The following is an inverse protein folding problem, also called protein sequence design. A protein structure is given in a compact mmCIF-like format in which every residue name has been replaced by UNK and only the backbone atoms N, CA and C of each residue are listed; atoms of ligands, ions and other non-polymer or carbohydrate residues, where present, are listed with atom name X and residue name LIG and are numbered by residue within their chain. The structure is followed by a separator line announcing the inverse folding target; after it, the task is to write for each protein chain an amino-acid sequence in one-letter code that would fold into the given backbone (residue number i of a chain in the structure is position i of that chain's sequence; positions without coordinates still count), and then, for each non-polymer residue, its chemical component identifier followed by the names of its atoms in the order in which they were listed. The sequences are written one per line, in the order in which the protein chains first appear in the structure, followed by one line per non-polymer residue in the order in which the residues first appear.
data_IF_275400613613
#
_entry.id   IF_275400613613
#
_cell.length_a   1.000
_cell.length_b   1.000
_cell.length_c   1.000
_cell.angle_alpha   90.00
_cell.angle_beta   90.00
_cell.angle_gamma   90.00
#
_symmetry.space_group_name_H-M   'P 1'
#
loop_
_entity.id
_entity.type
_entity.pdbx_description
1 polymer ?
#
# COMPACT_ATOMS: atom_id res chain seq x y z
N UNK A 1 25.10 14.13 -23.27
CA UNK A 1 23.45 14.05 -22.86
C UNK A 1 22.60 14.69 -23.69
N UNK A 2 21.73 14.58 -24.91
CA UNK A 2 21.22 15.09 -25.51
C UNK A 2 19.40 14.85 -24.18
N UNK A 3 19.15 16.11 -24.91
CA UNK A 3 17.33 16.20 -24.12
C UNK A 3 16.15 14.92 -24.46
N UNK A 4 16.52 14.31 -25.76
CA UNK A 4 15.82 13.43 -26.07
C UNK A 4 15.98 11.94 -25.36
N UNK A 5 17.67 11.74 -24.93
CA UNK A 5 17.99 10.40 -24.17
C UNK A 5 17.59 10.79 -22.88
N UNK A 6 17.14 11.70 -22.36
CA UNK A 6 17.17 12.24 -21.05
C UNK A 6 15.45 12.23 -21.18
N UNK A 7 14.83 12.41 -22.09
CA UNK A 7 13.05 12.02 -21.68
C UNK A 7 12.95 10.58 -21.95
N UNK A 8 13.63 10.02 -22.73
CA UNK A 8 13.45 8.43 -23.15
C UNK A 8 13.91 7.55 -21.35
N UNK A 9 14.89 8.22 -21.34
CA UNK A 9 15.21 7.48 -19.68
C UNK A 9 14.08 8.03 -18.53
N UNK A 10 13.74 9.26 -18.48
CA UNK A 10 12.62 9.43 -17.66
C UNK A 10 11.30 8.90 -17.59
N UNK A 11 10.98 8.64 -19.32
CA UNK A 11 9.96 7.67 -19.73
C UNK A 11 10.01 6.32 -19.08
N UNK A 12 11.42 5.74 -19.42
CA UNK A 12 11.70 4.11 -18.76
C UNK A 12 12.13 3.99 -17.56
N UNK A 13 11.95 5.23 -16.40
CA UNK A 13 11.83 5.04 -15.14
C UNK A 13 10.54 4.92 -14.82
N UNK A 14 9.67 6.10 -15.27
CA UNK A 14 8.25 6.05 -15.28
C UNK A 14 7.56 4.79 -15.09
N UNK A 15 7.88 3.91 -16.71
CA UNK A 15 7.17 2.81 -16.81
C UNK A 15 7.32 1.75 -15.49
N UNK A 16 8.91 1.63 -15.43
CA UNK A 16 9.59 0.74 -14.51
C UNK A 16 9.04 1.00 -12.79
N UNK A 17 8.84 2.05 -12.55
CA UNK A 17 8.30 2.83 -11.11
C UNK A 17 6.58 2.31 -11.11
N UNK A 18 5.71 2.45 -12.17
CA UNK A 18 4.28 1.96 -12.23
C UNK A 18 4.64 0.40 -12.05
N UNK A 19 4.98 -0.48 -12.59
CA UNK A 19 5.05 -1.69 -12.43
C UNK A 19 5.30 -2.24 -11.76
N UNK A 20 6.50 -1.54 -10.36
CA UNK A 20 6.88 -1.62 -9.11
C UNK A 20 5.60 -1.66 -8.24
N UNK A 21 4.66 -0.61 -8.84
CA UNK A 21 3.82 0.19 -7.38
C UNK A 21 3.89 1.42 -6.55
N UNK A 22 5.18 2.09 -7.36
CA UNK A 22 6.25 3.15 -6.73
C UNK A 22 5.87 4.18 -7.48
N UNK A 23 5.47 5.46 -7.22
CA UNK A 23 5.59 6.52 -8.39
C UNK A 23 4.12 7.67 -7.54
N UNK A 24 3.73 8.81 -8.04
CA UNK A 24 3.23 9.86 -7.14
C UNK A 24 1.84 9.62 -7.63
N UNK A 25 1.54 8.74 -8.07
CA UNK A 25 -0.14 8.68 -8.01
C UNK A 25 -0.62 7.42 -7.39
N UNK A 26 -0.10 6.16 -6.97
CA UNK A 26 -0.71 5.58 -6.47
C UNK A 26 -0.18 6.17 -4.84
N UNK A 27 0.94 6.66 -4.77
CA UNK A 27 1.27 6.91 -3.42
C UNK A 27 0.82 8.10 -2.73
N UNK A 28 0.02 9.18 -3.88
CA UNK A 28 -1.25 10.31 -3.33
C UNK A 28 -2.47 9.55 -3.45
N UNK A 29 -2.87 8.60 -4.07
CA UNK A 29 -4.07 8.25 -3.50
C UNK A 29 -4.06 7.29 -1.88
N UNK A 30 -2.95 6.70 -2.24
CA UNK A 30 -2.98 5.81 -0.65
C UNK A 30 -2.99 6.95 0.53
N UNK A 31 -1.93 7.82 0.10
CA UNK A 31 -1.89 9.12 1.36
C UNK A 31 -3.51 9.86 1.85
N UNK A 32 -4.36 9.89 0.73
CA UNK A 32 -6.00 10.38 1.01
C UNK A 32 -6.58 9.14 2.03
N UNK A 33 -6.34 8.06 2.03
CA UNK A 33 -6.63 7.20 2.85
C UNK A 33 -5.81 6.45 4.10
N UNK A 34 -4.75 6.53 3.97
CA UNK A 34 -4.04 5.95 4.82
C UNK A 34 -2.58 6.82 5.76
N UNK A 35 -3.00 7.16 7.19
CA UNK A 35 -2.54 8.07 8.25
C UNK A 35 -0.95 7.40 8.20
N UNK A 36 -0.26 7.73 7.49
CA UNK A 36 0.75 7.25 7.13
C UNK A 36 1.88 8.22 5.90
N UNK A 37 3.34 8.03 6.00
CA UNK A 37 4.33 9.05 5.52
C UNK A 37 4.14 8.63 3.88
N UNK A 38 4.70 9.23 3.08
CA UNK A 38 5.07 9.06 2.04
C UNK A 38 5.90 7.74 1.78
N UNK A 39 7.17 7.31 2.35
CA UNK A 39 7.89 5.67 1.99
C UNK A 39 7.05 5.29 2.78
N UNK A 40 6.10 5.55 3.64
CA UNK A 40 5.24 4.36 4.12
C UNK A 40 4.13 3.93 3.06
N UNK A 41 3.74 4.56 2.52
CA UNK A 41 2.67 4.34 1.09
C UNK A 41 3.33 3.48 0.18
N UNK A 42 4.35 4.29 -0.05
CA UNK A 42 5.15 3.50 -0.93
C UNK A 42 5.38 1.99 -1.30
N UNK A 43 6.18 1.37 0.29
CA UNK A 43 5.96 0.64 0.71
C UNK A 43 4.56 -0.81 0.58
N UNK A 44 3.82 0.34 0.80
CA UNK A 44 1.94 0.07 0.61
C UNK A 44 1.95 -0.67 -0.54
N UNK A 45 2.00 0.53 -1.61
CA UNK A 45 2.07 0.42 -3.24
C UNK A 45 2.58 -0.57 -3.79
N UNK A 46 4.21 -0.95 -3.45
CA UNK A 46 4.76 -2.64 -3.65
C UNK A 46 4.23 -3.56 -2.96
N UNK A 47 3.57 -3.86 -2.32
CA UNK A 47 3.26 -4.56 -1.60
C UNK A 47 1.64 -5.21 -2.22
N UNK A 48 1.06 -4.28 -2.75
CA UNK A 48 -0.50 -4.20 -3.46
C UNK A 48 -0.13 -5.02 -4.61
N UNK A 49 1.34 -4.98 -5.69
CA UNK A 49 1.96 -5.48 -6.60
C UNK A 49 2.42 -6.94 -6.44
N UNK A 50 3.21 -6.99 -5.41
CA UNK A 50 3.53 -8.11 -5.17
C UNK A 50 2.87 -9.30 -4.23
N UNK A 51 2.86 -10.68 -4.27
CA UNK A 51 2.45 -11.44 -3.31
C UNK A 51 3.13 -11.53 -2.15
N UNK A 52 4.25 -11.31 -2.02
CA UNK A 52 5.38 -11.21 -0.91
C UNK A 52 6.31 -10.35 -0.89
N UNK A 53 6.44 -9.21 -0.20
CA UNK A 53 7.52 -8.05 0.03
C UNK A 53 8.48 -8.68 0.96
N UNK A 54 9.95 -9.19 0.09
CA UNK A 54 10.81 -9.32 1.45
C UNK A 54 11.72 -7.89 1.64
N UNK A 55 12.28 -8.46 2.85
CA UNK A 55 12.84 -6.95 3.74
C UNK A 55 13.77 -6.39 2.65
N UNK A 56 14.33 -7.10 1.90
CA UNK A 56 16.07 -6.75 1.11
C UNK A 56 14.99 -6.13 -0.51
N UNK A 57 13.83 -6.68 -0.89
CA UNK A 57 13.25 -5.99 -1.87
C UNK A 57 12.33 -4.80 -1.43
N UNK A 58 11.93 -4.25 -0.71
CA UNK A 58 11.77 -3.10 0.75
C UNK A 58 12.83 -2.27 0.72
N UNK A 59 13.92 -2.50 0.88
CA UNK A 59 14.96 -1.48 1.23
C UNK A 59 15.76 -1.03 -0.29
N UNK A 60 16.24 -2.06 -0.97
CA UNK A 60 15.90 -1.54 -2.55
C UNK A 60 15.06 -0.67 -3.24
N UNK A 61 13.67 -0.91 -2.92
CA UNK A 61 12.89 0.05 -3.57
C UNK A 61 13.16 1.32 -2.90
N UNK A 62 13.49 1.62 -1.64
CA UNK A 62 13.27 2.74 -1.15
C UNK A 62 14.56 3.51 -0.83
N UNK A 63 15.85 2.85 -0.72
CA UNK A 63 16.95 3.38 -0.74
C UNK A 63 18.01 2.73 -1.90
N UNK A 64 17.68 2.47 -3.06
CA UNK A 64 18.57 1.87 -3.93
C UNK A 64 19.06 2.85 -5.16
N UNK A 65 18.62 3.81 -5.11
CA UNK A 65 19.04 4.68 -6.17
C UNK A 65 20.05 5.72 -5.16
N UNK A 66 20.43 5.59 -3.89
CA UNK A 66 21.06 6.38 -2.81
C UNK A 66 22.76 5.77 -3.19
N UNK A 67 23.75 6.14 -2.91
CA UNK A 67 24.80 5.60 -2.49
C UNK A 67 25.51 4.71 -1.52
N UNK A 68 25.70 3.83 -1.86
CA UNK A 68 26.36 3.09 -0.13
C UNK A 68 26.15 3.20 0.89
N UNK A 69 27.48 4.49 0.67
CA UNK A 69 27.48 4.99 2.41
C UNK A 69 26.21 6.13 2.97
N UNK A 70 25.12 5.92 2.25
CA UNK A 70 24.02 6.94 2.69
C UNK A 70 22.71 5.91 2.91
N UNK A 71 22.89 4.64 2.54
CA UNK A 71 21.86 3.97 2.73
C UNK A 71 21.75 3.49 4.07
N UNK A 72 20.25 3.27 4.39
CA UNK A 72 20.49 3.16 5.95
C UNK A 72 20.53 1.18 6.63
N UNK A 73 20.54 0.94 7.60
CA UNK A 73 20.58 -0.17 7.96
C UNK A 73 18.93 -0.95 7.65
N UNK A 74 19.54 -1.95 6.85
CA UNK A 74 18.53 -2.81 6.51
C UNK A 74 16.93 -3.11 6.96
N UNK A 75 17.18 -3.18 8.80
CA UNK A 75 16.53 -3.32 10.16
C UNK A 75 15.70 -1.73 10.12
N UNK A 76 16.15 -0.88 9.40
CA UNK A 76 15.05 0.32 9.29
C UNK A 76 13.72 -0.19 8.74
N UNK A 77 13.49 -0.99 7.73
CA UNK A 77 12.54 -1.99 7.13
C UNK A 77 11.32 -2.80 8.71
N UNK A 78 11.95 -2.98 9.09
CA UNK A 78 10.97 -3.93 10.05
C UNK A 78 10.09 -2.97 11.21
N UNK A 79 11.14 -1.43 11.15
CA UNK A 79 10.68 -0.61 11.95
C UNK A 79 9.48 -0.04 11.42
N UNK A 80 9.80 0.56 9.78
CA UNK A 80 8.73 0.78 8.86
C UNK A 80 7.16 -0.12 8.74
N UNK A 81 7.61 -1.25 9.21
CA UNK A 81 6.85 -2.49 8.61
C UNK A 81 5.95 -2.30 9.97
N UNK A 82 6.33 -1.85 11.25
CA UNK A 82 5.37 -1.88 12.60
C UNK A 82 4.34 -0.52 12.19
N UNK A 83 5.06 0.46 11.53
CA UNK A 83 4.23 1.60 11.01
C UNK A 83 3.48 1.45 10.13
N UNK A 84 4.03 1.27 9.02
CA UNK A 84 2.46 0.84 7.50
C UNK A 84 1.48 -0.72 8.68
N UNK A 85 1.79 -1.12 9.39
CA UNK A 85 0.74 -2.24 9.74
C UNK A 85 -0.57 -1.50 10.73
N UNK A 86 0.74 -0.73 11.41
CA UNK A 86 -0.88 0.31 12.33
C UNK A 86 -1.60 1.14 11.42
N UNK A 87 -1.22 2.05 10.23
CA UNK A 87 -1.78 2.66 9.44
C UNK A 87 -2.70 1.74 8.52
N UNK A 88 -2.36 0.60 8.01
CA UNK A 88 -3.44 -0.36 7.38
C UNK A 88 -4.60 -0.94 8.04
N UNK A 89 -3.77 -1.53 9.72
CA UNK A 89 -4.90 -1.43 10.53
C UNK A 89 -6.10 -0.64 10.69
N UNK A 90 -5.73 0.49 10.72
CA UNK A 90 -6.95 1.57 11.19
C UNK A 90 -8.19 1.38 10.07
N UNK A 91 -7.69 0.68 8.79
CA UNK A 91 -8.48 0.74 7.78
C UNK A 91 -8.71 -0.76 7.09
N UNK A 92 -9.03 -1.41 8.43
CA UNK A 92 -8.84 -3.25 8.44
C UNK A 92 -8.31 -3.55 7.26
N UNK A 93 -6.97 -3.55 6.81
CA UNK A 93 -6.35 -4.24 6.19
C UNK A 93 -5.38 -5.04 7.01
N UNK A 94 -5.28 -6.04 7.10
CA UNK A 94 -4.24 -6.74 7.86
C UNK A 94 -3.10 -7.18 6.88
N UNK A 95 -1.85 -7.42 7.59
CA UNK A 95 -0.06 -7.36 7.37
C UNK A 95 -0.09 -9.28 7.52
N UNK A 96 0.25 -9.69 6.92
CA UNK A 96 0.88 -11.31 7.44
C UNK A 96 2.13 -11.20 6.90
N UNK A 97 2.69 -11.72 8.14
CA UNK A 97 4.42 -12.30 8.10
C UNK A 97 4.62 -13.83 7.69
N UNK A 98 5.32 -13.67 6.65
CA UNK A 98 5.24 -14.98 5.57
C UNK A 98 6.62 -15.36 6.07
N UNK A 99 6.69 -16.94 6.91
CA UNK A 99 7.60 -16.88 7.48
C UNK A 99 8.17 -18.51 6.14
N UNK A 100 9.74 -18.09 6.19
CA UNK A 100 10.66 -18.98 4.70
C UNK A 100 10.95 -18.06 3.89
N UNK A 101 10.43 -17.25 3.31
CA UNK A 101 10.73 -15.73 2.48
C UNK A 101 11.44 -14.80 3.24
N UNK A 102 11.18 -14.34 4.80
CA UNK A 102 11.81 -13.30 5.44
C UNK A 102 10.98 -11.91 5.17
N UNK A 103 9.74 -12.18 4.58
CA UNK A 103 9.07 -10.97 4.09
C UNK A 103 7.51 -10.84 4.70
N UNK A 104 6.62 -9.37 4.01
CA UNK A 104 5.54 -9.66 4.35
C UNK A 104 4.07 -9.59 3.26
N UNK A 105 2.68 -10.27 3.34
CA UNK A 105 2.06 -10.46 2.55
C UNK A 105 0.62 -9.38 3.03
N UNK A 106 -0.07 -8.69 2.06
CA UNK A 106 -1.53 -8.46 2.01
C UNK A 106 -2.54 -9.96 1.51
N UNK A 107 -3.61 -10.31 2.50
CA UNK A 107 -3.97 -10.86 1.83
C UNK A 107 -4.78 -10.16 0.66
N UNK A 108 -5.15 -11.26 -0.09
CA UNK A 108 -5.82 -10.76 -1.56
C UNK A 108 -7.27 -9.95 -1.08
N UNK A 109 -7.92 -10.81 -0.29
CA UNK A 109 -9.08 -9.87 0.07
C UNK A 109 -8.98 -8.04 0.24
N UNK A 110 -7.99 -8.24 1.48
CA UNK A 110 -7.35 -6.73 1.79
C UNK A 110 -6.90 -6.00 0.86
N UNK A 111 -6.13 -6.52 0.15
CA UNK A 111 -5.62 -5.68 -1.04
C UNK A 111 -6.99 -5.22 -1.97
N UNK A 112 -7.96 -6.08 -1.97
CA UNK A 112 -8.78 -5.54 -2.66
C UNK A 112 -9.92 -4.41 -2.40
N UNK A 113 -9.56 -4.93 -1.10
CA UNK A 113 -10.29 -3.71 -0.13
C UNK A 113 -9.99 -2.81 -0.24
N UNK A 114 -8.58 -2.05 -0.59
CA UNK A 114 -7.39 -1.38 -0.20
C UNK A 114 -7.55 -0.49 -1.13
N UNK A 115 -7.61 -0.97 -2.52
CA UNK A 115 -7.91 -0.61 -3.73
C UNK A 115 -9.60 0.23 -4.07
N UNK A 116 -10.37 -0.19 -3.35
CA UNK A 116 -11.43 0.08 -3.62
C UNK A 116 -11.51 1.46 -2.78
N UNK A 117 -10.77 1.57 -1.76
CA UNK A 117 -10.72 2.77 -0.70
C UNK A 117 -9.42 3.25 -1.56
N UNK A 118 -8.39 3.39 -2.08
CA UNK A 118 -7.98 4.39 -3.17
C UNK A 118 -9.15 4.97 -4.42
N UNK A 119 -9.63 4.10 -5.20
CA UNK A 119 -10.83 4.59 -5.87
C UNK A 119 -12.16 5.33 -5.55
N UNK A 120 -11.76 5.65 -4.03
CA UNK A 120 -12.82 6.24 -3.66
C UNK A 120 -14.22 5.92 -3.12
N UNK A 121 -14.30 4.57 -3.62
CA UNK A 121 -15.40 3.78 -2.63
C UNK A 121 -15.43 3.62 -1.50
N UNK A 122 -15.96 4.51 -0.45
CA UNK A 122 -15.71 4.37 0.93
C UNK A 122 -16.80 3.52 1.08
N UNK A 123 -16.73 2.47 1.49
CA UNK A 123 -16.95 1.23 2.08
C UNK A 123 -17.61 1.47 3.42
N UNK A 124 -19.06 1.70 3.28
CA UNK A 124 -19.34 2.02 4.85
C UNK A 124 -19.25 1.03 5.91
N UNK A 125 -18.89 1.74 7.13
CA UNK A 125 -18.81 0.10 8.59
C UNK A 125 -19.94 -0.86 8.30
N UNK A 126 -19.43 -1.88 8.28
CA UNK A 126 -19.88 -3.23 8.39
C UNK A 126 -21.41 -2.56 9.53
N UNK A 127 -20.94 -2.15 10.52
CA UNK A 127 -21.65 -1.72 11.55
C UNK A 127 -22.88 -0.69 10.87
N UNK A 128 -22.69 -0.26 10.24
CA UNK A 128 -23.79 0.82 9.74
C UNK A 128 -24.83 0.19 8.20
N UNK A 129 -24.20 -1.19 7.92
CA UNK A 129 -24.75 -2.18 7.02
C UNK A 129 -25.48 -2.96 7.92
N UNK A 130 -25.44 -3.32 8.63
CA UNK A 130 -26.07 -4.04 10.25
C UNK A 130 -27.24 -3.07 10.65
N UNK A 131 -27.19 -2.19 10.92
CA UNK A 131 -28.06 -0.92 11.44
C UNK A 131 -29.37 -0.64 10.46
N UNK A 132 -28.69 -0.72 8.75
CA UNK A 132 -29.34 -0.19 8.16
C UNK A 132 -30.64 -1.14 7.73
N UNK A 133 -30.40 -2.62 7.74
CA UNK A 133 -30.38 -3.95 7.39
C UNK A 133 -31.77 -3.80 8.48
N UNK A 134 -31.20 -3.78 9.51
CA UNK A 134 -32.66 -4.13 10.86
C UNK A 134 -33.35 -2.70 10.51
N UNK A 135 -32.96 -1.78 10.30
CA UNK A 135 -34.15 -0.61 10.14
C UNK A 135 -35.30 -0.68 9.05
N UNK A 136 -34.06 -1.68 8.06
CA UNK A 136 -35.36 -1.90 6.73
C UNK A 136 -36.23 -3.14 6.94
N UNK A 137 -35.96 -3.82 8.24
CA UNK A 137 -36.51 -5.36 8.61
C UNK A 137 -37.67 -5.04 9.18
N UNK A 138 -37.33 -3.77 10.47
CA UNK A 138 -38.48 -3.64 11.44
C UNK A 138 -39.23 -2.69 10.53
N UNK A 139 -39.23 -2.19 9.49
CA UNK A 139 -39.77 -1.31 8.73
C UNK A 139 -41.16 -1.98 7.81
N UNK A 140 -40.76 -3.74 7.34
CA UNK A 140 -41.77 -4.55 7.00
C UNK A 140 -42.44 -4.94 7.64
N UNK A 141 -41.73 -5.58 9.23
CA UNK A 141 -42.86 -6.06 10.05
C UNK A 141 -43.88 -4.98 10.61
N UNK A 142 -44.21 -3.96 10.16
CA UNK A 142 -45.09 -3.10 10.75
C UNK A 142 -46.36 -2.63 10.01
N UNK A 143 -46.62 -3.42 8.93
CA UNK A 143 -47.46 -3.31 7.94
C UNK A 143 -48.77 -4.82 8.06
#
# INVERSE_FOLDING_TARGET
MTEIEAEALRNRVEELQALLGVGNDDVSRLLTVLDATPQQCEMVGFMLRRSVATRTALHTVLFGARPDCDQPEIKLIDVQMVKVRKALEKVGVQVRTEWGSGGWAIPAADKARLRRLMDGEREAPEVERVTLRERRMSFLEGA
#
